data_IF_409471402809
#
_entry.id   IF_409471402809
#
_cell.length_a   1.000
_cell.length_b   1.000
_cell.length_c   1.000
_cell.angle_alpha   90.00
_cell.angle_beta   90.00
_cell.angle_gamma   90.00
#
_symmetry.space_group_name_H-M   'P 1'
#
loop_
_entity.id
_entity.type
_entity.pdbx_description
1 polymer ?
#
# COMPACT_ATOMS: atom_id res chain seq x y z
N UNK A 1 11.28 -56.10 8.11
CA UNK A 1 10.73 -55.46 9.66
C UNK A 1 11.75 -54.86 10.11
N UNK A 2 12.89 -54.24 9.50
CA UNK A 2 13.30 -53.45 10.03
C UNK A 2 13.40 -51.83 10.23
N UNK A 3 13.64 -51.46 11.15
CA UNK A 3 14.14 -49.88 11.67
C UNK A 3 13.70 -49.90 12.90
N UNK A 4 14.40 -49.91 13.65
CA UNK A 4 14.32 -49.36 14.76
C UNK A 4 15.79 -49.30 15.22
N UNK A 5 16.68 -48.11 14.75
CA UNK A 5 17.69 -47.94 15.20
C UNK A 5 17.56 -46.06 14.69
N UNK A 6 18.19 -45.73 15.71
CA UNK A 6 19.07 -43.91 15.67
C UNK A 6 17.94 -43.46 15.83
N UNK A 7 17.41 -42.75 16.45
CA UNK A 7 16.73 -41.17 17.10
C UNK A 7 18.10 -41.03 17.67
N UNK A 8 18.68 -39.84 16.72
CA UNK A 8 20.16 -39.33 16.81
C UNK A 8 19.85 -38.53 18.17
N UNK A 9 21.39 -38.81 19.03
CA UNK A 9 20.61 -37.27 20.13
C UNK A 9 21.23 -35.92 19.45
N UNK A 10 20.30 -35.37 19.93
CA UNK A 10 20.55 -34.24 18.74
C UNK A 10 21.63 -33.11 19.56
N UNK A 11 23.07 -33.67 19.18
CA UNK A 11 24.05 -32.96 19.87
C UNK A 11 23.92 -31.49 19.56
N UNK A 12 24.38 -30.52 20.70
CA UNK A 12 24.09 -28.78 20.55
C UNK A 12 25.43 -28.70 19.45
N UNK A 13 24.54 -28.17 18.25
CA UNK A 13 25.47 -27.82 17.36
C UNK A 13 26.61 -27.09 17.32
N UNK A 14 27.74 -27.26 17.57
CA UNK A 14 29.04 -26.80 17.60
C UNK A 14 29.45 -25.11 16.79
N UNK A 15 30.15 -24.11 18.03
CA UNK A 15 30.40 -22.88 17.78
C UNK A 15 30.69 -22.92 16.05
N UNK A 16 31.52 -23.61 15.63
CA UNK A 16 31.93 -23.45 13.85
C UNK A 16 31.48 -23.98 13.00
N UNK A 17 29.89 -24.61 13.19
CA UNK A 17 28.93 -24.85 12.06
C UNK A 17 28.85 -23.29 12.01
N UNK A 18 28.24 -23.45 12.87
CA UNK A 18 27.12 -21.64 12.71
C UNK A 18 28.50 -20.43 12.50
N UNK A 19 29.83 -20.50 12.17
CA UNK A 19 30.12 -19.60 11.57
C UNK A 19 30.72 -19.96 10.27
N UNK A 20 30.64 -21.43 9.82
CA UNK A 20 30.75 -21.50 8.56
C UNK A 20 28.91 -20.86 7.56
N UNK A 21 28.28 -21.43 8.41
CA UNK A 21 26.74 -21.45 7.80
C UNK A 21 26.81 -19.77 7.85
N UNK A 22 27.33 -19.06 8.74
CA UNK A 22 27.45 -17.60 8.68
C UNK A 22 27.87 -17.05 7.35
N UNK A 23 28.56 -17.61 6.34
CA UNK A 23 29.77 -17.35 6.08
C UNK A 23 31.03 -16.83 6.52
N UNK A 24 31.07 -16.76 7.63
CA UNK A 24 32.30 -15.84 8.55
C UNK A 24 33.59 -17.15 8.62
N UNK A 25 33.51 -18.03 8.50
CA UNK A 25 34.94 -18.71 8.10
C UNK A 25 34.51 -19.54 7.18
N UNK A 26 35.64 -20.38 6.84
CA UNK A 26 35.00 -21.26 5.43
C UNK A 26 35.20 -22.46 6.20
N UNK A 27 34.52 -23.69 5.17
CA UNK A 27 35.36 -25.24 6.15
C UNK A 27 36.50 -25.94 6.12
N UNK A 28 37.36 -25.05 5.21
CA UNK A 28 38.89 -25.18 5.40
C UNK A 28 39.42 -24.68 6.70
N UNK A 29 39.31 -23.22 7.07
CA UNK A 29 39.35 -22.75 8.31
C UNK A 29 39.04 -23.42 9.33
N UNK A 30 37.73 -23.72 9.40
CA UNK A 30 37.56 -24.80 11.05
C UNK A 30 38.22 -25.52 10.55
N UNK A 31 38.79 -26.61 9.74
CA UNK A 31 39.57 -28.04 10.12
C UNK A 31 41.00 -27.62 10.04
N UNK A 32 40.88 -26.67 10.37
CA UNK A 32 42.17 -25.81 10.17
C UNK A 32 42.70 -25.99 12.21
N UNK A 33 41.58 -25.05 11.85
CA UNK A 33 41.34 -24.64 13.36
C UNK A 33 40.97 -25.58 14.79
N UNK A 34 40.31 -26.91 14.24
CA UNK A 34 40.08 -27.66 14.86
C UNK A 34 41.44 -28.90 14.79
N UNK A 35 41.99 -28.99 13.97
CA UNK A 35 43.62 -29.55 14.52
C UNK A 35 44.26 -28.83 14.93
N UNK A 36 44.27 -27.30 15.62
CA UNK A 36 45.34 -26.86 16.08
C UNK A 36 44.24 -26.79 17.53
N UNK A 37 43.15 -27.27 17.60
CA UNK A 37 42.42 -27.60 19.08
C UNK A 37 42.47 -28.78 19.83
N UNK A 38 43.62 -28.92 19.47
CA UNK A 38 44.41 -30.63 20.15
C UNK A 38 44.56 -30.46 21.54
N UNK A 39 44.92 -29.23 21.75
CA UNK A 39 44.80 -29.00 23.19
C UNK A 39 43.50 -28.53 23.92
N UNK A 40 43.27 -29.07 24.92
CA UNK A 40 42.03 -29.00 25.69
C UNK A 40 41.67 -27.43 26.35
N UNK A 41 42.55 -26.87 26.41
CA UNK A 41 42.84 -25.61 27.09
C UNK A 41 42.52 -24.33 26.57
N UNK A 42 42.17 -24.66 25.00
CA UNK A 42 42.42 -23.65 24.12
C UNK A 42 40.86 -23.56 23.62
N UNK A 43 39.82 -22.90 23.37
CA UNK A 43 38.69 -22.15 23.06
C UNK A 43 38.79 -22.18 21.70
N UNK A 44 38.15 -22.79 20.30
CA UNK A 44 37.83 -22.83 19.25
C UNK A 44 37.77 -21.09 18.62
N UNK A 45 37.18 -20.39 19.45
CA UNK A 45 36.77 -19.17 18.93
C UNK A 45 38.30 -18.17 19.32
N UNK A 46 39.07 -18.38 20.12
CA UNK A 46 40.37 -17.86 20.28
C UNK A 46 41.28 -18.59 19.00
N UNK A 47 41.09 -19.53 19.19
CA UNK A 47 42.18 -19.70 17.55
C UNK A 47 41.64 -19.12 16.09
N UNK A 48 40.50 -19.14 16.22
CA UNK A 48 40.28 -17.58 14.79
C UNK A 48 40.55 -16.52 15.34
N UNK A 49 40.27 -16.19 16.19
CA UNK A 49 40.52 -14.87 16.31
C UNK A 49 42.18 -14.53 16.78
N UNK A 50 42.66 -15.32 16.82
CA UNK A 50 44.27 -15.93 17.16
C UNK A 50 45.18 -15.58 15.64
N UNK A 51 44.14 -16.17 14.67
CA UNK A 51 44.44 -16.65 13.31
C UNK A 51 44.03 -15.19 12.48
N UNK A 52 43.20 -14.40 13.38
CA UNK A 52 42.86 -12.86 12.23
C UNK A 52 41.74 -13.37 11.36
N UNK A 53 41.39 -14.47 11.68
CA UNK A 53 39.93 -15.45 10.74
C UNK A 53 38.48 -14.42 11.15
N UNK A 54 38.37 -14.25 12.36
CA UNK A 54 37.02 -13.64 12.94
C UNK A 54 37.53 -12.83 13.94
N UNK A 55 36.70 -11.49 13.99
CA UNK A 55 36.98 -10.77 15.44
C UNK A 55 36.17 -11.07 16.56
N UNK A 56 37.14 -10.68 17.59
CA UNK A 56 36.23 -11.09 19.30
C UNK A 56 35.04 -10.97 19.15
N UNK A 57 34.47 -9.58 18.94
CA UNK A 57 32.62 -8.90 19.07
C UNK A 57 32.34 -10.01 18.17
N UNK A 58 32.48 -10.38 17.33
CA UNK A 58 31.95 -11.04 16.23
C UNK A 58 31.39 -12.30 16.41
N UNK A 59 32.26 -12.93 17.34
CA UNK A 59 32.31 -13.96 18.00
C UNK A 59 31.02 -14.28 19.23
N UNK A 60 31.44 -12.96 20.07
CA UNK A 60 30.71 -12.31 21.38
C UNK A 60 28.86 -11.92 20.79
N UNK A 61 28.96 -11.66 19.75
CA UNK A 61 27.67 -11.33 19.08
C UNK A 61 26.84 -12.51 18.61
N UNK A 62 27.58 -13.43 17.97
CA UNK A 62 26.78 -14.67 17.61
C UNK A 62 26.80 -15.79 18.61
N UNK A 63 27.65 -15.44 19.53
CA UNK A 63 26.93 -16.27 21.03
C UNK A 63 26.07 -15.79 21.86
N UNK A 64 26.24 -14.85 21.88
CA UNK A 64 24.97 -14.32 22.50
C UNK A 64 23.77 -13.88 21.97
N UNK A 65 23.62 -13.59 20.48
CA UNK A 65 21.98 -13.34 19.70
C UNK A 65 21.38 -14.40 19.05
N UNK A 66 22.84 -15.84 18.82
CA UNK A 66 22.08 -16.91 18.20
C UNK A 66 22.16 -17.75 18.63
N UNK A 67 23.34 -18.09 19.52
CA UNK A 67 23.54 -19.39 19.85
C UNK A 67 23.16 -20.02 21.04
N UNK A 68 22.66 -19.43 21.39
CA UNK A 68 22.86 -19.39 23.44
C UNK A 68 21.22 -19.49 23.36
N UNK A 69 20.56 -18.32 22.54
CA UNK A 69 18.99 -18.93 22.75
C UNK A 69 18.67 -19.86 21.70
N UNK A 70 18.86 -20.24 20.69
CA UNK A 70 18.74 -21.89 19.84
C UNK A 70 19.06 -22.75 21.16
N UNK A 71 20.31 -23.06 22.06
CA UNK A 71 20.01 -24.23 23.10
C UNK A 71 19.20 -23.94 24.09
N UNK A 72 18.75 -22.79 24.65
CA UNK A 72 17.63 -22.86 25.38
C UNK A 72 16.57 -23.55 25.12
N UNK A 73 15.91 -22.90 23.95
CA UNK A 73 14.90 -23.67 22.97
C UNK A 73 15.40 -25.15 22.96
N UNK A 74 16.29 -25.59 22.70
CA UNK A 74 16.45 -26.85 22.40
C UNK A 74 16.60 -27.98 23.73
N UNK A 75 17.14 -27.22 25.07
CA UNK A 75 16.70 -27.78 26.04
C UNK A 75 15.49 -27.75 26.64
N UNK A 76 14.59 -26.76 26.80
CA UNK A 76 12.97 -26.13 27.14
C UNK A 76 12.55 -27.63 26.28
N UNK A 77 12.23 -27.77 24.88
CA UNK A 77 12.14 -28.68 23.37
C UNK A 77 12.34 -30.36 24.73
N UNK A 78 13.50 -30.51 25.04
CA UNK A 78 13.86 -31.72 25.10
C UNK A 78 13.44 -32.49 26.76
N UNK A 79 12.96 -30.96 27.69
CA UNK A 79 12.07 -31.13 29.36
C UNK A 79 10.45 -31.21 28.69
N UNK A 80 9.88 -30.93 27.83
CA UNK A 80 8.87 -31.14 27.33
C UNK A 80 8.44 -32.58 26.77
N UNK A 81 9.29 -33.34 26.30
CA UNK A 81 9.20 -34.30 25.56
C UNK A 81 9.23 -35.94 26.34
N UNK A 82 10.14 -35.35 27.61
CA UNK A 82 9.85 -36.61 28.95
C UNK A 82 8.57 -36.83 29.35
N UNK A 83 8.04 -35.41 29.66
CA UNK A 83 6.72 -35.60 30.62
C UNK A 83 5.51 -35.68 29.75
N UNK A 84 5.63 -36.15 28.44
CA UNK A 84 3.71 -35.91 27.83
C UNK A 84 3.95 -37.05 26.70
N UNK A 85 4.45 -38.44 26.51
CA UNK A 85 3.80 -39.54 25.68
C UNK A 85 2.91 -40.04 25.68
N UNK A 86 1.84 -39.47 25.70
CA UNK A 86 0.33 -40.06 25.50
C UNK A 86 -0.69 -38.76 24.89
N UNK A 87 -0.17 -37.49 24.49
CA UNK A 87 -1.39 -36.84 23.82
C UNK A 87 -0.50 -36.07 22.09
N UNK A 88 0.25 -37.12 21.39
CA UNK A 88 1.11 -36.01 20.34
C UNK A 88 0.23 -36.37 18.93
N UNK A 89 -1.23 -37.16 19.27
CA UNK A 89 -1.66 -37.51 17.72
C UNK A 89 -2.54 -36.64 17.20
N UNK A 90 -2.92 -36.00 17.91
CA UNK A 90 -4.71 -34.84 17.92
C UNK A 90 -3.86 -33.71 17.87
N UNK A 91 -2.62 -33.37 18.20
CA UNK A 91 -2.06 -32.03 18.06
C UNK A 91 -1.11 -31.39 17.05
N UNK A 92 -0.85 -32.14 16.69
CA UNK A 92 0.69 -31.99 14.98
C UNK A 92 -0.65 -31.48 13.97
N UNK A 93 -1.69 -31.35 14.15
CA UNK A 93 -2.62 -30.90 13.17
C UNK A 93 -2.71 -29.25 12.77
N UNK A 94 -2.20 -28.59 13.97
CA UNK A 94 -2.23 -26.67 13.90
C UNK A 94 -1.12 -26.09 14.46
N UNK A 95 0.38 -26.64 14.50
CA UNK A 95 1.13 -26.07 14.82
C UNK A 95 2.52 -26.57 13.86
N UNK A 96 2.65 -26.64 12.83
CA UNK A 96 3.73 -26.70 11.52
C UNK A 96 3.66 -25.56 10.65
N UNK A 97 3.93 -24.33 11.02
CA UNK A 97 4.70 -23.11 10.39
C UNK A 97 5.85 -22.90 10.95
N UNK A 98 6.89 -23.42 10.55
CA UNK A 98 8.50 -23.04 11.01
C UNK A 98 8.78 -21.57 10.23
N UNK A 99 8.44 -20.31 10.88
CA UNK A 99 8.41 -19.18 10.45
C UNK A 99 9.84 -19.64 10.16
N UNK A 100 11.03 -19.81 8.99
CA UNK A 100 11.81 -19.12 8.23
C UNK A 100 11.72 -17.25 8.84
N UNK A 101 13.29 -16.80 8.47
CA UNK A 101 13.20 -15.37 9.02
C UNK A 101 12.64 -14.71 7.76
N UNK A 102 11.38 -14.27 7.91
CA UNK A 102 10.37 -13.59 6.85
C UNK A 102 11.14 -12.15 7.25
N UNK A 103 11.96 -11.53 6.45
CA UNK A 103 11.99 -10.05 6.29
C UNK A 103 10.67 -9.11 6.41
N UNK A 104 10.70 -8.51 7.88
CA UNK A 104 9.24 -8.35 7.97
C UNK A 104 9.64 -6.75 7.69
N UNK A 105 9.27 -6.32 6.50
CA UNK A 105 9.21 -5.38 5.76
C UNK A 105 8.03 -4.48 6.22
N UNK A 106 7.76 -3.78 7.86
CA UNK A 106 6.87 -3.02 8.07
C UNK A 106 7.28 -1.62 7.94
N UNK A 107 5.96 -1.82 7.26
CA UNK A 107 6.12 0.18 6.39
C UNK A 107 4.54 0.65 7.61
N UNK A 108 5.14 1.57 8.05
CA UNK A 108 4.58 2.27 9.27
C UNK A 108 3.92 3.74 7.91
N UNK A 109 2.74 3.65 7.00
CA UNK A 109 2.39 4.55 6.85
C UNK A 109 2.24 5.49 7.57
N UNK A 110 2.56 6.86 7.88
CA UNK A 110 1.85 7.86 8.33
C UNK A 110 0.89 8.91 7.89
N UNK A 111 0.14 8.59 8.16
CA UNK A 111 -1.45 9.63 7.65
C UNK A 111 -0.49 11.14 7.39
N UNK A 112 0.07 11.55 8.01
CA UNK A 112 0.75 13.35 7.67
C UNK A 112 1.68 13.12 6.95
N UNK A 113 2.65 12.11 6.95
CA UNK A 113 3.95 12.17 5.78
C UNK A 113 3.21 11.78 4.17
N UNK A 114 2.15 10.92 3.94
CA UNK A 114 1.75 10.62 2.55
C UNK A 114 0.72 11.74 2.98
N UNK A 115 -0.10 12.28 2.85
CA UNK A 115 -0.83 13.73 3.06
C UNK A 115 0.11 14.59 2.24
N UNK A 116 1.30 15.26 3.12
CA UNK A 116 2.04 16.27 2.33
C UNK A 116 2.89 15.83 1.60
N UNK A 117 3.19 14.71 0.76
CA UNK A 117 3.54 14.02 -0.28
C UNK A 117 2.50 14.31 -1.32
N UNK A 118 1.48 14.13 -0.90
CA UNK A 118 0.36 13.63 -1.84
C UNK A 118 0.00 15.35 -2.49
N UNK A 119 -0.57 16.44 -1.33
CA UNK A 119 -0.59 17.91 -1.49
C UNK A 119 0.86 18.23 -2.42
N UNK A 120 2.42 18.08 -2.18
CA UNK A 120 3.24 18.50 -2.91
C UNK A 120 3.00 18.29 -4.67
N UNK A 121 2.83 16.74 -4.77
CA UNK A 121 2.42 16.71 -5.97
C UNK A 121 1.36 17.27 -6.44
N UNK A 122 0.40 17.33 -5.87
CA UNK A 122 -1.31 17.84 -6.33
C UNK A 122 -0.51 19.41 -7.36
N UNK A 123 -0.18 20.10 -6.29
CA UNK A 123 0.17 21.77 -6.02
C UNK A 123 1.38 21.30 -7.26
N UNK A 124 2.03 20.53 -7.68
CA UNK A 124 3.40 20.36 -8.15
C UNK A 124 2.11 20.24 -9.67
N UNK A 125 1.67 19.39 -9.95
CA UNK A 125 0.72 19.41 -11.08
C UNK A 125 -0.22 20.57 -11.34
N UNK A 126 -0.58 20.97 -10.83
CA UNK A 126 -1.47 22.53 -10.93
C UNK A 126 -0.55 23.55 -11.00
N UNK A 127 0.88 23.72 -11.02
CA UNK A 127 1.60 24.85 -10.98
C UNK A 127 2.01 24.34 -12.78
N UNK A 128 1.97 23.31 -12.92
CA UNK A 128 2.85 22.70 -14.05
C UNK A 128 1.67 23.00 -14.84
N UNK A 129 0.81 22.65 -15.11
CA UNK A 129 -0.39 23.01 -15.73
C UNK A 129 -1.18 24.43 -15.29
N UNK A 130 -0.73 25.01 -14.82
CA UNK A 130 -0.93 26.60 -15.11
C UNK A 130 0.19 27.26 -16.08
N UNK A 131 1.50 26.83 -15.85
CA UNK A 131 2.53 27.18 -16.42
C UNK A 131 2.59 26.91 -17.99
N UNK A 132 2.04 25.45 -18.70
CA UNK A 132 2.05 25.07 -19.72
C UNK A 132 0.27 26.11 -20.57
N UNK A 133 -0.78 26.29 -19.63
CA UNK A 133 -1.79 27.01 -20.09
C UNK A 133 -1.52 28.46 -20.03
N UNK A 134 -0.40 28.99 -19.95
CA UNK A 134 0.37 30.47 -20.01
C UNK A 134 0.70 30.28 -21.25
N UNK A 135 1.77 29.42 -21.51
CA UNK A 135 2.63 29.18 -22.62
C UNK A 135 1.75 29.03 -23.76
N UNK A 136 0.33 28.77 -23.67
CA UNK A 136 -0.44 28.43 -24.97
C UNK A 136 -1.07 29.73 -25.32
N UNK A 137 -1.59 30.14 -24.51
CA UNK A 137 -2.01 31.74 -24.56
C UNK A 137 -1.04 32.81 -24.60
N UNK A 138 -0.01 33.21 -24.17
CA UNK A 138 0.47 34.37 -24.12
C UNK A 138 1.99 34.32 -24.63
N UNK A 139 2.42 32.94 -24.90
CA UNK A 139 3.78 33.07 -25.82
C UNK A 139 3.80 32.53 -26.94
N UNK A 140 4.66 32.84 -28.06
CA UNK A 140 4.16 32.29 -29.43
C UNK A 140 4.70 30.73 -29.55
N UNK A 141 4.20 30.03 -30.49
CA UNK A 141 4.30 28.66 -30.29
C UNK A 141 5.74 28.20 -30.67
N UNK A 142 6.09 27.32 -29.65
CA UNK A 142 7.04 26.91 -29.89
C UNK A 142 7.30 25.10 -29.71
N UNK A 143 8.23 24.60 -30.23
CA UNK A 143 8.16 22.95 -30.59
C UNK A 143 7.61 22.49 -29.36
N UNK A 144 6.80 21.13 -29.88
CA UNK A 144 6.08 20.44 -28.84
C UNK A 144 4.86 21.10 -27.79
N UNK A 145 5.04 22.23 -27.47
CA UNK A 145 3.70 22.73 -26.80
C UNK A 145 2.77 22.37 -26.79
N UNK A 146 2.13 22.49 -28.00
CA UNK A 146 0.40 21.98 -28.74
C UNK A 146 0.52 20.21 -28.27
N UNK A 147 1.54 19.93 -28.84
CA UNK A 147 1.80 17.79 -29.48
C UNK A 147 1.87 17.41 -28.24
N UNK A 148 2.84 18.02 -27.24
CA UNK A 148 3.26 17.52 -26.26
C UNK A 148 2.89 17.58 -25.10
N UNK A 149 3.38 18.85 -24.46
CA UNK A 149 2.56 19.62 -22.94
C UNK A 149 1.38 19.69 -22.76
N UNK A 150 1.00 20.52 -23.57
CA UNK A 150 -0.21 20.75 -23.19
C UNK A 150 -1.21 19.26 -23.45
N UNK A 151 -1.38 18.29 -23.87
CA UNK A 151 -2.21 17.04 -23.63
C UNK A 151 -1.50 16.37 -22.70
N UNK A 152 -0.31 16.82 -22.18
CA UNK A 152 0.38 16.12 -20.72
C UNK A 152 0.13 16.19 -19.55
N UNK A 153 -0.09 17.98 -19.54
CA UNK A 153 -0.15 18.41 -18.40
C UNK A 153 -1.55 19.29 -18.39
N UNK A 154 -2.23 18.82 -19.19
CA UNK A 154 -3.93 19.71 -18.49
C UNK A 154 -4.59 19.03 -17.94
N UNK A 155 -4.67 20.02 -16.82
CA UNK A 155 -5.71 19.11 -16.08
C UNK A 155 -6.98 18.74 -16.21
N UNK A 156 -7.80 19.71 -17.96
CA UNK A 156 -8.90 18.98 -17.99
C UNK A 156 -8.90 17.96 -18.85
N UNK A 157 -7.70 17.47 -19.12
CA UNK A 157 -7.42 16.39 -19.95
C UNK A 157 -7.38 15.46 -19.58
N UNK A 158 -8.17 14.01 -20.41
CA UNK A 158 -8.04 12.85 -20.35
C UNK A 158 -6.43 12.07 -20.41
N UNK A 159 -6.04 10.94 -19.86
CA UNK A 159 -4.92 9.94 -20.07
C UNK A 159 -3.65 10.63 -19.99
N UNK A 160 -3.36 11.43 -19.10
CA UNK A 160 -2.27 12.71 -18.94
C UNK A 160 -1.81 11.93 -17.32
N UNK A 161 -1.25 13.08 -16.74
CA UNK A 161 0.21 13.37 -15.37
C UNK A 161 -1.46 13.42 -14.76
N UNK A 162 -1.77 14.51 -14.31
CA UNK A 162 -2.97 14.66 -13.70
C UNK A 162 -4.02 13.70 -13.50
N UNK A 163 -4.54 13.02 -14.39
CA UNK A 163 -5.55 11.98 -14.55
C UNK A 163 -4.78 10.95 -14.06
N UNK A 164 -3.60 10.44 -14.49
CA UNK A 164 -3.01 9.17 -13.82
C UNK A 164 -2.84 8.90 -11.99
N UNK A 165 -2.36 10.67 -11.63
CA UNK A 165 -2.40 10.66 -10.28
C UNK A 165 -4.09 10.84 -9.87
N UNK A 166 -4.84 11.24 -10.07
CA UNK A 166 -6.40 10.82 -9.89
C UNK A 166 -6.84 9.23 -9.65
N UNK A 167 -6.51 8.75 -10.43
CA UNK A 167 -6.45 7.39 -10.58
C UNK A 167 -5.84 6.77 -9.72
N UNK A 168 -4.86 6.63 -9.34
CA UNK A 168 -3.94 6.09 -8.36
C UNK A 168 -4.00 6.40 -7.21
N UNK A 169 -4.44 7.86 -6.84
CA UNK A 169 -5.33 7.63 -5.20
C UNK A 169 -6.83 7.91 -5.39
N UNK A 170 -7.33 7.53 -6.22
CA UNK A 170 -8.74 6.64 -6.12
C UNK A 170 -8.35 5.65 -5.57
N UNK A 171 -7.51 4.53 -6.37
CA UNK A 171 -6.98 3.32 -6.16
C UNK A 171 -6.58 2.44 -4.87
N UNK A 172 -5.60 3.85 -4.38
CA UNK A 172 -5.21 3.94 -3.24
C UNK A 172 -6.21 3.72 -2.22
N UNK A 173 -7.27 5.00 -2.34
CA UNK A 173 -8.31 5.09 -1.27
C UNK A 173 -9.32 3.46 -1.44
N UNK A 174 -9.47 2.56 -2.65
CA UNK A 174 -9.66 1.70 -2.44
C UNK A 174 -9.32 0.38 -1.99
N UNK A 175 -8.20 0.82 -2.15
CA UNK A 175 -6.61 -0.43 -1.50
C UNK A 175 -7.26 -0.14 -0.06
N UNK A 176 -7.18 0.73 0.71
CA UNK A 176 -6.87 1.06 1.87
C UNK A 176 -8.50 0.99 2.98
N UNK A 177 -9.63 1.05 1.50
CA UNK A 177 -11.04 0.33 2.17
C UNK A 177 -11.06 -1.23 2.29
N UNK A 178 -10.44 -1.84 1.14
CA UNK A 178 -10.64 -3.13 1.28
C UNK A 178 -9.86 -3.57 2.27
N UNK A 179 -8.70 -2.86 2.66
CA UNK A 179 -7.56 -3.30 4.13
C UNK A 179 -8.68 -3.19 5.35
N UNK A 180 -9.93 -2.00 5.40
CA UNK A 180 -10.28 -1.86 6.30
C UNK A 180 -11.96 -2.67 6.57
N UNK A 181 -12.42 -3.13 5.41
CA UNK A 181 -13.28 -4.31 5.16
C UNK A 181 -12.83 -5.83 5.59
N UNK A 182 -11.60 -6.17 5.02
CA UNK A 182 -11.01 -7.06 6.27
C UNK A 182 -11.13 -7.51 7.19
N UNK A 183 -10.24 -6.25 7.64
CA UNK A 183 -10.39 -6.38 9.33
C UNK A 183 -11.17 -6.19 9.92
N UNK A 184 -12.25 -5.52 9.53
CA UNK A 184 -13.81 -5.02 10.05
C UNK A 184 -15.04 -6.43 9.59
N UNK A 185 -14.56 -7.21 8.54
CA UNK A 185 -14.86 -8.88 8.76
C UNK A 185 -14.12 -10.13 9.68
N UNK A 186 -12.64 -9.94 10.05
CA UNK A 186 -12.66 -10.24 10.94
C UNK A 186 -12.99 -9.99 12.53
N UNK A 187 -13.26 -8.61 12.92
CA UNK A 187 -13.83 -8.07 14.03
C UNK A 187 -15.59 -8.61 14.20
N UNK A 188 -16.10 -9.21 13.34
CA UNK A 188 -17.56 -9.64 13.06
C UNK A 188 -18.36 -8.14 13.01
N UNK A 189 -17.98 -7.27 12.59
CA UNK A 189 -18.71 -5.48 12.48
C UNK A 189 -19.86 -5.81 11.54
N UNK A 190 -21.10 -5.09 12.33
CA UNK A 190 -22.42 -5.29 11.35
C UNK A 190 -22.12 -4.27 10.15
N UNK A 191 -21.19 -3.27 9.78
CA UNK A 191 -20.88 -2.46 8.77
C UNK A 191 -20.20 -2.34 8.06
N UNK A 192 -19.58 -4.29 7.97
CA UNK A 192 -18.16 -4.55 6.96
C UNK A 192 -19.04 -4.38 5.56
N UNK A 193 -20.12 -5.26 5.23
CA UNK A 193 -20.42 -4.75 3.93
C UNK A 193 -20.64 -3.14 3.28
N UNK A 194 -20.57 -2.16 4.24
CA UNK A 194 -20.40 -0.59 3.74
C UNK A 194 -19.29 -0.15 3.31
N UNK A 195 -18.48 -0.64 3.97
CA UNK A 195 -17.10 -0.61 3.81
C UNK A 195 -16.33 -1.29 2.69
N UNK A 196 -16.79 -2.22 2.26
CA UNK A 196 -16.64 -2.95 1.17
C UNK A 196 -17.11 -2.81 -0.26
N UNK A 197 -18.69 -1.91 0.07
CA UNK A 197 -19.46 -0.99 -0.96
C UNK A 197 -18.49 0.38 -1.18
N UNK A 198 -18.17 0.61 -0.70
CA UNK A 198 -16.97 1.75 -0.79
C UNK A 198 -15.89 1.52 -1.70
N UNK A 199 -15.39 0.40 -1.12
CA UNK A 199 -14.29 0.23 -1.70
C UNK A 199 -14.45 -0.62 -3.54
N UNK A 200 -15.61 -0.90 -3.80
CA UNK A 200 -15.89 -1.17 -4.79
C UNK A 200 -16.04 -0.07 -5.64
N UNK A 201 -16.66 1.06 -4.82
CA UNK A 201 -17.46 2.25 -5.76
C UNK A 201 -15.94 3.06 -5.79
N UNK A 202 -14.64 3.10 -5.15
CA UNK A 202 -13.73 3.91 -5.27
C UNK A 202 -13.09 3.02 -6.48
N UNK A 203 -12.76 1.68 -6.75
CA UNK A 203 -12.02 1.54 -7.98
C UNK A 203 -13.10 1.43 -8.97
N UNK A 204 -14.61 1.61 -9.04
CA UNK A 204 -15.00 2.33 -10.29
C UNK A 204 -14.31 3.37 -10.90
N UNK A 205 -14.72 4.35 -9.62
CA UNK A 205 -13.80 5.90 -9.85
C UNK A 205 -12.95 5.80 -10.38
N UNK A 206 -11.85 4.84 -10.11
CA UNK A 206 -10.43 4.83 -10.39
C UNK A 206 -10.41 4.47 -11.92
N UNK A 207 -11.10 3.42 -11.88
CA UNK A 207 -11.29 3.26 -13.51
C UNK A 207 -11.83 3.94 -14.56
N UNK A 208 -12.91 5.02 -13.92
CA UNK A 208 -13.64 6.14 -14.69
C UNK A 208 -12.72 6.94 -15.22
N UNK A 209 -11.68 7.42 -13.97
CA UNK A 209 -10.53 8.74 -14.79
C UNK A 209 -9.71 8.19 -15.43
N UNK A 210 -9.79 6.90 -15.75
CA UNK A 210 -9.17 6.75 -17.13
C UNK A 210 -9.70 6.82 -18.79
N UNK A 211 -11.22 6.11 -18.12
CA UNK A 211 -11.79 5.56 -19.34
C UNK A 211 -13.33 6.54 -19.50
N UNK A 212 -13.09 7.81 -18.51
CA UNK A 212 -14.42 8.59 -18.94
C UNK A 212 -15.35 7.96 -19.63
N UNK A 213 -16.08 7.23 -18.50
CA UNK A 213 -17.35 6.41 -18.88
C UNK A 213 -18.07 7.33 -18.49
N UNK A 214 -18.25 8.60 -17.73
CA UNK A 214 -19.43 9.17 -17.01
C UNK A 214 -19.33 10.40 -18.31
N UNK A 215 -18.40 11.20 -19.05
CA UNK A 215 -18.45 11.56 -20.67
C UNK A 215 -19.52 11.18 -21.58
N UNK A 216 -19.36 9.91 -21.85
CA UNK A 216 -20.52 8.68 -22.40
C UNK A 216 -21.38 9.27 -22.11
N UNK A 217 -22.31 10.09 -21.19
CA UNK A 217 -23.44 10.44 -20.50
C UNK A 217 -24.24 11.46 -20.94
N UNK A 218 -23.39 12.22 -21.01
CA UNK A 218 -23.24 13.42 -21.92
C UNK A 218 -23.99 13.80 -22.63
N UNK A 219 -23.86 13.32 -24.03
CA UNK A 219 -24.64 13.68 -25.25
C UNK A 219 -26.15 12.91 -25.36
N UNK A 220 -25.87 11.55 -24.76
CA UNK A 220 -27.25 11.12 -24.80
C UNK A 220 -28.32 11.47 -24.14
N UNK A 221 -28.18 12.21 -22.69
CA UNK A 221 -28.83 13.09 -21.86
C UNK A 221 -28.96 13.80 -22.37
N UNK A 222 -27.76 14.94 -22.77
CA UNK A 222 -28.30 16.03 -23.28
C UNK A 222 -29.93 16.28 -24.35
N UNK A 223 -28.86 15.30 -25.68
CA UNK A 223 -30.27 14.86 -26.52
C UNK A 223 -31.47 15.11 -25.73
N UNK A 224 -31.64 14.00 -25.04
CA UNK A 224 -33.09 13.10 -24.69
C UNK A 224 -33.91 14.29 -23.64
N UNK A 225 -33.02 15.03 -23.25
CA UNK A 225 -33.64 16.21 -21.81
C UNK A 225 -33.55 17.56 -22.52
N UNK A 226 -33.07 18.18 -23.72
CA UNK A 226 -32.56 18.78 -24.10
C UNK A 226 -32.14 19.98 -23.33
N UNK A 227 -31.19 19.33 -23.11
CA UNK A 227 -30.66 20.59 -21.53
C UNK A 227 -29.61 21.75 -21.86
N UNK A 228 -29.27 22.42 -21.14
CA UNK A 228 -27.97 23.96 -21.26
C UNK A 228 -27.71 24.39 -19.71
N UNK A 229 -26.77 25.51 -20.07
CA UNK A 229 -26.80 25.99 -18.87
C UNK A 229 -26.13 25.56 -18.02
N UNK A 230 -26.66 25.56 -16.84
CA UNK A 230 -25.84 24.61 -15.94
C UNK A 230 -25.90 23.24 -16.00
N UNK A 231 -26.91 22.56 -16.67
CA UNK A 231 -26.76 21.05 -17.19
C UNK A 231 -25.96 21.18 -18.78
N UNK A 232 -25.32 22.40 -19.17
CA UNK A 232 -24.46 22.26 -20.30
C UNK A 232 -23.73 20.45 -20.62
N UNK A 233 -23.31 20.23 -19.55
CA UNK A 233 -22.71 18.56 -19.05
C UNK A 233 -23.37 17.88 -18.38
N UNK A 234 -24.18 17.23 -19.30
CA UNK A 234 -25.57 16.43 -18.91
C UNK A 234 -25.33 15.49 -18.04
N UNK A 235 -24.14 14.98 -17.88
CA UNK A 235 -23.97 14.01 -17.12
C UNK A 235 -24.01 13.90 -15.64
N UNK A 236 -24.06 15.09 -14.85
CA UNK A 236 -24.35 15.74 -13.57
C UNK A 236 -25.86 15.07 -13.69
N UNK A 237 -26.52 15.22 -14.23
CA UNK A 237 -27.84 14.78 -13.67
C UNK A 237 -28.19 12.99 -13.48
N UNK A 238 -27.36 12.40 -13.93
CA UNK A 238 -28.05 11.07 -13.50
C UNK A 238 -26.87 10.66 -12.40
N UNK A 239 -25.26 11.49 -12.38
CA UNK A 239 -24.43 11.13 -11.41
C UNK A 239 -25.11 11.89 -9.91
N UNK A 240 -25.93 13.18 -9.82
CA UNK A 240 -26.54 13.29 -8.55
C UNK A 240 -27.86 12.44 -8.34
N UNK A 241 -28.46 11.96 -8.98
CA UNK A 241 -29.44 10.88 -8.48
C UNK A 241 -28.47 9.69 -7.93
N UNK A 242 -27.42 9.26 -8.21
CA UNK A 242 -26.73 8.42 -7.62
C UNK A 242 -26.26 8.99 -6.20
N UNK A 243 -25.81 10.36 -6.38
CA UNK A 243 -25.58 10.67 -5.13
C UNK A 243 -26.23 10.98 -3.72
N UNK A 244 -27.09 11.09 -4.22
CA UNK A 244 -28.53 11.21 -3.50
C UNK A 244 -29.05 9.53 -3.18
N UNK A 245 -29.15 8.82 -4.03
CA UNK A 245 -29.17 7.46 -3.39
C UNK A 245 -28.31 6.78 -2.94
N UNK A 246 -26.81 7.41 -2.48
CA UNK A 246 -25.77 6.89 -2.24
C UNK A 246 -25.80 7.42 -0.94
N UNK A 247 -26.21 8.93 -0.68
CA UNK A 247 -26.07 9.23 0.83
C UNK A 247 -26.64 8.96 1.28
N UNK A 248 -28.06 8.76 1.14
CA UNK A 248 -29.42 8.11 1.75
C UNK A 248 -28.97 6.32 2.57
N UNK A 249 -28.39 5.86 1.44
CA UNK A 249 -28.25 4.28 1.63
C UNK A 249 -26.97 4.42 2.96
N UNK A 250 -25.67 5.00 2.95
CA UNK A 250 -24.75 5.42 3.67
C UNK A 250 -25.10 6.29 5.07
N UNK A 251 -25.96 7.22 5.07
CA UNK A 251 -26.58 7.93 6.19
C UNK A 251 -26.57 7.10 7.82
N UNK A 252 -27.40 5.91 7.89
CA UNK A 252 -26.37 5.50 9.08
C UNK A 252 -25.15 4.54 9.43
N UNK A 253 -25.00 3.72 8.23
CA UNK A 253 -23.36 4.05 8.58
C UNK A 253 -22.05 5.12 8.51
N UNK A 254 -22.90 6.16 8.36
CA UNK A 254 -22.22 7.54 8.82
C UNK A 254 -22.48 8.19 9.76
N UNK A 255 -23.77 7.77 10.55
CA UNK A 255 -24.18 7.85 12.00
C UNK A 255 -23.34 7.22 13.04
N UNK A 256 -23.22 5.82 12.57
CA UNK A 256 -22.10 4.96 13.03
C UNK A 256 -20.94 5.46 13.68
N UNK A 257 -19.50 5.72 12.68
CA UNK A 257 -18.73 6.06 12.85
C UNK A 257 -18.42 7.32 14.03
N UNK A 258 -16.97 7.11 14.64
CA UNK A 258 -16.62 8.04 15.75
C UNK A 258 -16.54 9.26 14.97
N UNK A 259 -16.79 10.38 15.50
CA UNK A 259 -17.56 11.90 15.31
C UNK A 259 -16.29 12.54 14.54
N UNK A 260 -14.86 11.85 15.25
CA UNK A 260 -13.98 12.90 14.27
C UNK A 260 -13.58 12.13 12.81
N UNK A 261 -13.66 10.97 12.97
CA UNK A 261 -13.93 10.19 11.18
C UNK A 261 -15.17 10.57 10.57
N UNK A 262 -15.51 10.81 10.97
CA UNK A 262 -17.09 10.94 10.47
C UNK A 262 -17.20 12.47 10.00
N UNK A 263 -16.59 13.10 10.63
CA UNK A 263 -16.55 15.26 10.29
C UNK A 263 -15.46 14.79 9.00
N UNK A 264 -14.68 14.29 9.43
CA UNK A 264 -13.90 13.89 8.25
C UNK A 264 -14.03 13.33 6.84
N UNK A 265 -14.89 12.77 7.03
CA UNK A 265 -15.46 11.75 5.89
C UNK A 265 -16.53 12.68 4.98
N UNK A 266 -17.23 13.22 5.77
CA UNK A 266 -18.37 14.33 5.40
C UNK A 266 -17.82 15.15 4.70
N UNK A 267 -16.28 16.04 5.35
CA UNK A 267 -15.59 17.00 4.62
C UNK A 267 -14.93 16.80 2.98
N UNK A 268 -14.31 15.38 3.41
CA UNK A 268 -14.04 15.10 2.06
C UNK A 268 -15.12 14.57 0.76
N UNK A 269 -16.24 14.22 1.20
CA UNK A 269 -17.24 14.15 0.55
C UNK A 269 -17.27 15.70 -0.20
N UNK A 270 -17.94 16.41 0.62
CA UNK A 270 -18.48 17.79 0.49
C UNK A 270 -17.40 18.14 -0.04
N UNK A 271 -15.74 18.95 -0.02
CA UNK A 271 -14.91 19.24 -0.87
C UNK A 271 -15.12 18.34 -2.60
N UNK A 272 -14.93 17.24 -2.68
CA UNK A 272 -15.04 16.51 -3.73
C UNK A 272 -16.32 16.76 -4.77
N UNK A 273 -17.35 16.33 -4.05
CA UNK A 273 -18.73 17.36 -4.50
C UNK A 273 -18.83 18.53 -5.39
N UNK A 274 -18.31 19.11 -4.55
CA UNK A 274 -18.05 20.99 -4.80
C UNK A 274 -17.37 20.52 -6.16
N UNK A 275 -16.13 19.96 -6.28
CA UNK A 275 -15.39 19.98 -7.47
C UNK A 275 -16.63 18.90 -8.55
N UNK A 276 -16.46 17.95 -8.45
CA UNK A 276 -17.49 16.88 -9.81
C UNK A 276 -18.86 17.21 -9.90
N UNK A 277 -19.67 18.03 -9.12
CA UNK A 277 -20.67 18.42 -9.58
C UNK A 277 -20.94 20.00 -9.20
N UNK A 278 -20.76 20.48 -8.21
CA UNK A 278 -20.64 22.09 -8.19
C UNK A 278 -20.13 22.82 -9.27
N UNK A 279 -18.46 22.58 -9.01
CA UNK A 279 -17.91 23.32 -10.45
C UNK A 279 -17.99 22.90 -11.89
N UNK A 280 -18.87 21.73 -11.94
CA UNK A 280 -19.18 21.02 -13.44
C UNK A 280 -20.59 21.80 -13.62
N UNK A 281 -21.09 21.90 -12.68
CA UNK A 281 -22.04 22.59 -13.00
C UNK A 281 -22.48 24.52 -13.74
N UNK A 282 -20.86 25.56 -12.20
CA UNK A 282 -20.56 26.41 -13.12
C UNK A 282 -19.80 26.69 -14.45
N UNK A 283 -18.84 25.49 -14.97
CA UNK A 283 -18.22 25.62 -15.74
C UNK A 283 -18.82 25.33 -17.20
N UNK A 284 -19.96 24.40 -17.02
CA UNK A 284 -20.85 24.20 -17.66
C UNK A 284 -21.56 25.17 -18.51
N UNK A 285 -22.05 25.71 -16.91
CA UNK A 285 -23.18 27.16 -17.45
C UNK A 285 -22.25 28.17 -18.32
N UNK A 286 -20.86 28.36 -18.14
CA UNK A 286 -19.80 29.52 -18.66
C UNK A 286 -19.51 28.56 -20.05
N UNK A 287 -19.82 27.07 -20.16
CA UNK A 287 -19.17 26.70 -21.49
C UNK A 287 -20.18 26.97 -22.51
N UNK A 288 -22.07 26.53 -22.32
CA UNK A 288 -23.11 26.92 -23.00
C UNK A 288 -23.14 28.33 -23.46
N UNK A 289 -22.26 29.36 -22.44
CA UNK A 289 -22.56 30.79 -23.33
C UNK A 289 -21.35 31.47 -23.85
N UNK A 290 -19.98 31.04 -23.59
CA UNK A 290 -18.72 31.55 -23.98
C UNK A 290 -17.87 30.61 -24.41
N UNK A 291 -18.19 29.52 -24.63
CA UNK A 291 -17.60 27.85 -25.22
C UNK A 291 -16.28 27.57 -23.90
N UNK A 292 -15.81 26.79 -24.16
CA UNK A 292 -14.98 26.38 -24.04
C UNK A 292 -13.27 26.66 -24.15
N UNK A 293 -12.80 27.16 -25.39
CA UNK A 293 -11.57 28.17 -25.57
C UNK A 293 -11.67 29.29 -24.87
N UNK A 294 -11.30 29.72 -23.41
CA UNK A 294 -11.19 30.77 -22.89
C UNK A 294 -10.50 30.32 -21.65
N UNK A 295 -9.29 31.64 -21.36
CA UNK A 295 -8.49 31.40 -19.96
C UNK A 295 -9.73 31.17 -18.66
N UNK A 296 -10.90 31.90 -18.81
CA UNK A 296 -11.68 31.84 -17.37
C UNK A 296 -12.16 30.45 -17.88
N UNK A 297 -13.03 29.99 -18.73
CA UNK A 297 -13.12 28.37 -18.47
C UNK A 297 -11.69 27.05 -17.73
N UNK A 298 -10.58 27.73 -18.40
CA UNK A 298 -9.28 26.64 -17.84
C UNK A 298 -8.85 26.68 -16.27
N UNK A 299 -9.60 28.38 -15.79
CA UNK A 299 -9.53 28.88 -13.98
C UNK A 299 -10.56 27.84 -13.37
N UNK A 300 -11.65 28.21 -14.17
CA UNK A 300 -12.70 27.33 -13.62
C UNK A 300 -12.37 25.50 -13.44
N UNK A 301 -12.32 24.99 -14.86
CA UNK A 301 -11.88 23.47 -14.50
C UNK A 301 -10.23 23.09 -13.55
N UNK A 302 -9.86 24.75 -13.65
CA UNK A 302 -8.54 24.21 -12.60
C UNK A 302 -9.10 24.05 -10.84
N UNK A 303 -9.40 24.76 -10.82
CA UNK A 303 -10.56 24.87 -9.59
C UNK A 303 -11.06 23.57 -9.17
N UNK A 304 -11.79 23.11 -10.03
CA UNK A 304 -13.26 21.56 -10.25
C UNK A 304 -11.68 20.68 -9.84
N UNK A 305 -10.74 20.65 -10.51
CA UNK A 305 -9.35 19.47 -10.38
C UNK A 305 -8.99 19.38 -8.82
N UNK A 306 -8.89 20.86 -8.63
CA UNK A 306 -8.03 20.79 -7.55
C UNK A 306 -8.87 20.54 -5.85
N UNK A 307 -9.95 20.71 -6.66
CA UNK A 307 -11.25 20.56 -5.60
C UNK A 307 -11.31 18.78 -5.23
N UNK A 308 -11.80 18.79 -6.17
CA UNK A 308 -11.44 16.59 -6.61
C UNK A 308 -10.21 16.09 -5.54
N UNK A 309 -9.29 16.16 -6.19
CA UNK A 309 -7.66 15.98 -5.63
C UNK A 309 -7.50 16.54 -3.87
N UNK A 310 -8.20 17.48 -3.71
CA UNK A 310 -8.11 17.81 -2.32
C UNK A 310 -8.81 17.03 -1.22
N UNK A 311 -10.53 17.00 -1.96
CA UNK A 311 -11.41 15.88 -1.67
C UNK A 311 -10.57 14.09 -1.02
N UNK A 312 -9.97 13.89 -2.25
CA UNK A 312 -9.11 12.36 -1.95
C UNK A 312 -8.40 12.73 -1.07
N UNK A 313 -7.57 13.30 -1.23
CA UNK A 313 -6.54 13.72 -0.09
C UNK A 313 -6.39 13.77 1.29
N UNK A 314 -8.04 14.37 1.72
CA UNK A 314 -8.58 14.73 3.02
C UNK A 314 -9.96 12.98 3.29
N UNK A 315 -9.68 12.40 2.68
CA UNK A 315 -10.08 11.20 2.18
C UNK A 315 -9.17 9.87 2.74
N UNK A 316 -7.85 10.01 2.07
CA UNK A 316 -6.96 9.32 2.11
C UNK A 316 -6.24 9.52 3.87
N UNK A 317 -6.20 10.55 4.30
CA UNK A 317 -6.31 11.34 5.72
C UNK A 317 -6.89 10.40 6.81
N UNK A 318 -7.95 10.63 6.46
CA UNK A 318 -9.69 9.86 7.05
C UNK A 318 -9.32 8.62 7.61
N UNK A 319 -8.81 8.15 6.57
CA UNK A 319 -8.89 6.19 6.48
C UNK A 319 -7.44 5.91 7.21
N UNK A 320 -6.58 6.77 6.61
CA UNK A 320 -5.21 6.29 7.70
C UNK A 320 -5.08 6.41 8.94
N UNK A 321 -5.94 7.32 9.17
CA UNK A 321 -6.44 8.17 11.06
C UNK A 321 -6.70 7.12 11.08
N UNK A 322 -8.06 6.94 10.85
CA UNK A 322 -9.29 5.65 11.08
C UNK A 322 -8.49 4.20 11.28
N UNK A 323 -7.62 3.94 10.45
CA UNK A 323 -6.64 2.29 10.78
C UNK A 323 -5.76 2.87 11.77
N UNK A 324 -5.48 3.54 11.52
CA UNK A 324 -4.09 3.59 13.08
C UNK A 324 -4.70 3.68 14.20
N UNK A 325 -5.73 4.43 14.69
CA UNK A 325 -6.77 4.28 15.80
C UNK A 325 -7.58 3.30 16.42
N UNK A 326 -8.19 2.60 15.11
CA UNK A 326 -9.06 1.39 15.65
C UNK A 326 -8.68 0.28 14.85
N UNK A 327 -7.57 0.42 14.32
CA UNK A 327 -7.36 -1.38 13.59
C UNK A 327 -5.91 -1.17 14.28
N UNK A 328 -5.72 -2.44 15.52
CA UNK A 328 -4.39 -2.50 16.03
C UNK A 328 -3.74 -3.59 15.10
N UNK A 329 -2.48 -3.40 14.45
CA UNK A 329 -2.25 -4.32 13.71
C UNK A 329 -1.80 -4.72 12.41
N UNK A 330 -2.14 -3.79 11.80
CA UNK A 330 -2.10 -4.00 10.28
C UNK A 330 -0.96 -4.50 9.89
N UNK A 331 -0.08 -5.58 10.06
CA UNK A 331 0.94 -6.29 9.34
C UNK A 331 0.51 -6.70 8.15
N UNK A 332 0.87 -5.23 7.30
CA UNK A 332 0.36 -5.94 5.47
C UNK A 332 1.57 -6.68 5.29
N UNK A 333 1.37 -7.98 5.13
CA UNK A 333 2.46 -9.20 4.52
C UNK A 333 2.06 -8.90 3.33
N UNK A 334 2.80 -8.45 2.34
CA UNK A 334 3.17 -8.52 0.97
C UNK A 334 4.32 -9.51 1.13
N UNK A 335 4.04 -10.92 1.09
CA UNK A 335 4.58 -12.51 0.44
C UNK A 335 4.86 -12.20 -0.85
N UNK A 336 5.34 -11.28 -1.35
CA UNK A 336 6.35 -11.53 -2.72
C UNK A 336 7.04 -13.21 -2.42
N UNK A 337 6.69 -14.51 -2.87
CA UNK A 337 7.56 -15.29 -3.53
C UNK A 337 8.33 -15.24 -4.68
N UNK A 338 9.32 -14.76 -5.04
CA UNK A 338 10.33 -14.88 -5.93
C UNK A 338 10.62 -16.71 -6.08
N UNK A 339 9.84 -16.73 -7.00
CA UNK A 339 9.96 -18.56 -7.15
C UNK A 339 11.56 -18.26 -8.47
N UNK A 340 13.00 -18.53 -7.76
CA UNK A 340 14.11 -18.94 -8.04
C UNK A 340 13.60 -20.03 -9.12
N UNK A 341 13.31 -20.27 -10.42
CA UNK A 341 13.42 -20.99 -11.32
C UNK A 341 15.03 -21.54 -11.38
N UNK A 342 15.61 -22.47 -10.79
CA UNK A 342 17.53 -23.10 -10.87
C UNK A 342 17.09 -23.13 -12.51
N UNK A 343 17.75 -22.71 -13.17
CA UNK A 343 18.73 -22.86 -14.07
C UNK A 343 19.33 -23.99 -14.30
N UNK A 344 18.66 -25.35 -14.79
CA UNK A 344 19.77 -26.52 -14.90
C UNK A 344 20.66 -26.31 -16.30
N UNK A 345 22.03 -26.06 -15.99
CA UNK A 345 22.96 -26.26 -17.46
C UNK A 345 23.47 -27.84 -17.47
N UNK A 346 22.63 -28.07 -18.39
CA UNK A 346 23.61 -30.08 -18.54
C UNK A 346 24.28 -30.04 -19.69
N UNK A 347 25.25 -30.44 -18.89
CA UNK A 347 26.92 -30.82 -20.34
C UNK A 347 27.72 -29.92 -19.98
#
# INVERSE_FOLDING_TARGET
MSDRKQIGRLQEKPLGAYLVEAGLITPTQLNMALKEQKDPEKRLGQILVAKGWVKQPTIEYLMAKVVLPERKVGKELFHLDENNSKNLVDRVSTQSHSKLPVCELRFHLSAAKTVRFLLALVFGLIFISLLVQFSLYYLPNYPMRDTVLVPLFNVDGEQNFPALYSCLALLFCAAILATITHEKKVMGDRYTRYWGALAVIFLFLSLDEILSLHEKTLEPVRTALQTGGIFYFAWVIPASVLVVVFALVFLRFLAHLPTGTRNLFVMAGTIYLAGALGMEMISGYYADLYGTESIQYIILVTIEELLEMLGIIVFIYTLLSYMSKYIKGINLQVSASIHDKKFKISV
#
